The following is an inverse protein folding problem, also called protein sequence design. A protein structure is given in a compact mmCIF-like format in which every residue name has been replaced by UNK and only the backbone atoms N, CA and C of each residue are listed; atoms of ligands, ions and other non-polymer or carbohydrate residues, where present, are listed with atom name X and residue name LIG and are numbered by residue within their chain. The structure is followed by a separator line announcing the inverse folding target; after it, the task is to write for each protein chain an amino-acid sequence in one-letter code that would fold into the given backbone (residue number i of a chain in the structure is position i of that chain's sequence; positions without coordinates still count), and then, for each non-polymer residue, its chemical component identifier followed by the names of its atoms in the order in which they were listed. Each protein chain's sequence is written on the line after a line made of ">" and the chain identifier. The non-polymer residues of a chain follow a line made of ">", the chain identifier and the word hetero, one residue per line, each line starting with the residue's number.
data_IF_880675334496
#
_entry.id   IF_880675334496
#
_cell.length_a   1.000
_cell.length_b   1.000
_cell.length_c   1.000
_cell.angle_alpha   90.00
_cell.angle_beta   90.00
_cell.angle_gamma   90.00
#
_symmetry.space_group_name_H-M   'P 1'
#
loop_
_entity.id
_entity.type
_entity.pdbx_description
1 polymer ?
#
# COMPACT_ATOMS: atom_id res chain seq x y z
N UNK A 1 -0.19 -20.71 8.70
CA UNK A 1 0.47 -22.31 7.85
C UNK A 1 1.89 -22.11 7.44
N UNK A 2 2.61 -22.83 8.17
CA UNK A 2 4.10 -23.10 7.76
C UNK A 2 4.46 -23.73 6.69
N UNK A 3 5.14 -23.54 5.75
CA UNK A 3 5.56 -24.48 4.39
C UNK A 3 6.61 -24.48 5.15
N UNK A 4 6.80 -25.82 4.24
CA UNK A 4 8.53 -26.57 4.65
C UNK A 4 9.20 -26.20 3.29
N UNK A 5 10.11 -26.28 3.54
CA UNK A 5 11.69 -25.98 2.65
C UNK A 5 11.84 -26.66 1.01
N UNK A 6 10.85 -27.57 1.54
CA UNK A 6 10.57 -28.52 0.16
C UNK A 6 9.54 -28.29 -0.68
N UNK A 7 8.72 -27.84 0.18
CA UNK A 7 7.36 -27.05 -0.45
C UNK A 7 7.57 -25.62 -1.39
N UNK A 8 8.17 -24.79 -0.67
CA UNK A 8 8.32 -23.72 -1.27
C UNK A 8 9.17 -23.73 -2.73
N UNK A 9 10.39 -24.54 -3.07
CA UNK A 9 11.43 -24.92 -3.88
C UNK A 9 9.97 -25.32 -4.87
N UNK A 10 9.42 -26.03 -4.66
CA UNK A 10 8.21 -26.91 -5.44
C UNK A 10 7.34 -25.74 -5.72
N UNK A 11 7.04 -25.12 -4.92
CA UNK A 11 6.33 -23.59 -5.46
C UNK A 11 6.70 -22.65 -6.90
N UNK A 12 7.99 -22.61 -6.19
CA UNK A 12 8.69 -21.62 -7.31
C UNK A 12 9.12 -22.71 -8.87
N UNK A 13 9.02 -23.49 -8.97
CA UNK A 13 9.55 -24.45 -10.17
C UNK A 13 8.33 -24.79 -11.06
N UNK A 14 6.76 -24.50 -10.28
CA UNK A 14 5.52 -24.33 -10.67
C UNK A 14 5.23 -23.64 -11.86
N UNK A 15 5.07 -23.82 -13.25
CA UNK A 15 4.96 -22.98 -14.69
C UNK A 15 3.28 -23.01 -13.85
N UNK A 16 3.17 -21.19 -14.23
CA UNK A 16 1.60 -20.77 -13.66
C UNK A 16 0.67 -21.23 -15.30
N UNK A 17 -0.13 -21.70 -14.87
CA UNK A 17 -1.38 -22.16 -15.48
C UNK A 17 -1.74 -21.53 -16.21
N UNK A 18 -2.06 -20.61 -17.23
CA UNK A 18 -2.73 -19.55 -17.51
C UNK A 18 -4.27 -19.88 -17.57
N UNK A 19 -4.51 -19.29 -16.61
CA UNK A 19 -6.01 -19.11 -16.96
C UNK A 19 -6.20 -17.49 -16.91
N UNK A 20 -6.80 -17.14 -18.27
CA UNK A 20 -7.04 -15.67 -18.01
C UNK A 20 -8.40 -15.36 -17.94
N UNK A 21 -7.76 -14.26 -16.83
CA UNK A 21 -8.79 -13.45 -16.24
C UNK A 21 -8.38 -12.75 -15.80
N UNK A 22 -9.59 -10.95 -16.32
CA UNK A 22 -9.09 -9.76 -16.36
C UNK A 22 -9.24 -8.85 -15.40
N UNK A 23 -8.05 -8.97 -14.40
CA UNK A 23 -8.20 -8.14 -13.61
C UNK A 23 -6.16 -7.93 -13.08
N UNK A 24 -6.13 -6.40 -13.36
CA UNK A 24 -4.54 -5.78 -13.32
C UNK A 24 -4.04 -6.47 -12.25
N UNK A 25 -2.66 -6.73 -11.89
CA UNK A 25 -0.91 -7.55 -11.16
C UNK A 25 -0.66 -6.62 -10.52
N UNK A 26 -0.92 -5.91 -9.24
CA UNK A 26 0.02 -5.80 -8.33
C UNK A 26 0.22 -6.96 -7.01
N UNK A 27 -0.15 -7.60 -6.66
CA UNK A 27 -0.54 -8.19 -5.87
C UNK A 27 0.51 -9.83 -6.53
N UNK A 28 1.04 -10.24 -7.42
CA UNK A 28 1.97 -11.18 -7.93
C UNK A 28 3.22 -10.63 -7.90
N UNK A 29 3.21 -9.81 -7.92
CA UNK A 29 5.12 -9.24 -7.76
C UNK A 29 5.43 -9.01 -6.71
N UNK A 30 4.99 -8.55 -5.46
CA UNK A 30 5.55 -8.54 -4.31
C UNK A 30 5.85 -9.89 -3.87
N UNK A 31 4.97 -10.62 -3.66
CA UNK A 31 4.86 -11.99 -3.56
C UNK A 31 5.80 -12.91 -4.47
N UNK A 32 6.02 -12.63 -5.01
CA UNK A 32 7.31 -13.24 -6.26
C UNK A 32 9.08 -12.82 -5.27
N UNK A 33 8.84 -11.45 -4.80
CA UNK A 33 10.32 -10.81 -4.50
C UNK A 33 10.39 -12.16 -3.14
N UNK A 34 9.53 -11.77 -2.25
CA UNK A 34 9.59 -12.59 -0.94
C UNK A 34 9.90 -14.23 -1.30
N UNK A 35 9.38 -14.63 -2.31
CA UNK A 35 9.49 -15.84 -2.22
C UNK A 35 10.63 -16.29 -3.04
N UNK A 36 10.96 -15.99 -3.71
CA UNK A 36 12.70 -15.95 -4.09
C UNK A 36 13.85 -15.51 -3.16
N UNK A 37 13.51 -14.43 -1.64
CA UNK A 37 14.17 -14.60 -1.08
C UNK A 37 14.13 -15.53 0.10
N UNK A 38 13.01 -15.86 0.33
CA UNK A 38 12.78 -17.57 0.90
C UNK A 38 13.49 -18.81 0.48
N UNK A 39 13.67 -19.02 -0.81
CA UNK A 39 14.01 -19.66 -2.11
C UNK A 39 15.38 -19.30 -1.60
N UNK A 40 16.20 -18.61 -1.90
CA UNK A 40 17.90 -18.72 -1.61
C UNK A 40 18.24 -18.66 -0.22
N UNK A 41 17.32 -18.14 1.00
CA UNK A 41 17.96 -18.67 1.99
C UNK A 41 17.33 -20.10 2.14
N UNK A 42 16.76 -20.60 1.90
CA UNK A 42 16.54 -22.54 1.95
C UNK A 42 17.62 -23.30 1.21
N UNK A 43 18.28 -22.57 -0.20
CA UNK A 43 19.14 -22.94 -0.67
C UNK A 43 20.17 -23.28 -0.08
N UNK A 44 20.76 -22.01 0.47
CA UNK A 44 22.51 -21.78 1.48
C UNK A 44 22.13 -22.24 2.50
N UNK A 45 21.18 -22.97 3.38
CA UNK A 45 21.20 -23.70 4.04
C UNK A 45 21.19 -25.44 3.62
N UNK A 46 21.07 -25.78 2.24
CA UNK A 46 21.15 -27.13 2.26
C UNK A 46 22.40 -27.51 1.77
N UNK A 47 23.76 -26.72 1.28
CA UNK A 47 24.82 -27.11 0.67
C UNK A 47 25.73 -27.58 1.87
N UNK A 48 27.07 -28.32 1.41
CA UNK A 48 27.54 -28.99 2.73
C UNK A 48 28.51 -28.39 3.37
N UNK A 49 28.85 -28.91 4.90
CA UNK A 49 29.47 -27.43 5.42
C UNK A 49 31.05 -27.29 5.49
N UNK A 50 31.41 -27.96 4.24
CA UNK A 50 32.81 -27.31 3.35
C UNK A 50 33.03 -26.21 3.06
N UNK A 51 31.85 -25.89 2.13
CA UNK A 51 31.95 -24.83 1.55
C UNK A 51 31.17 -23.74 2.39
N UNK A 52 30.77 -23.95 3.19
CA UNK A 52 29.96 -22.73 3.74
C UNK A 52 31.08 -21.56 4.32
N UNK A 53 32.31 -21.89 4.83
CA UNK A 53 33.02 -20.95 5.01
C UNK A 53 33.77 -19.95 4.32
N UNK A 54 33.50 -20.26 2.89
CA UNK A 54 34.09 -19.31 1.65
C UNK A 54 32.69 -18.06 1.57
N UNK A 55 31.64 -18.96 1.57
CA UNK A 55 30.49 -18.02 1.51
C UNK A 55 29.98 -16.76 2.57
N UNK A 56 30.49 -17.04 3.84
CA UNK A 56 30.98 -16.14 4.27
C UNK A 56 31.94 -15.16 4.78
N UNK A 57 33.48 -15.48 4.21
CA UNK A 57 34.20 -14.83 4.20
C UNK A 57 34.29 -13.65 3.11
N UNK A 58 33.29 -14.21 2.23
CA UNK A 58 33.23 -12.84 0.81
C UNK A 58 32.43 -11.59 1.29
N UNK A 59 31.23 -11.64 2.31
CA UNK A 59 30.56 -10.67 2.56
C UNK A 59 31.87 -9.73 3.52
N UNK A 60 32.19 -10.00 4.08
CA UNK A 60 33.15 -9.64 5.51
C UNK A 60 34.29 -8.62 4.61
N UNK A 61 34.85 -9.55 3.57
CA UNK A 61 35.77 -8.93 3.16
C UNK A 61 35.91 -7.91 2.06
N UNK A 62 34.18 -7.78 1.47
CA UNK A 62 33.53 -6.78 1.09
C UNK A 62 33.42 -5.78 1.94
N UNK A 63 33.30 -5.91 2.80
CA UNK A 63 32.96 -4.97 4.08
C UNK A 63 33.82 -4.22 4.58
N UNK A 64 35.09 -4.99 4.66
CA UNK A 64 36.13 -4.20 4.92
C UNK A 64 36.85 -3.05 4.03
N UNK A 65 36.60 -3.64 2.74
CA UNK A 65 37.11 -2.96 1.33
C UNK A 65 36.38 -1.46 1.56
N UNK A 66 35.12 -1.62 1.73
CA UNK A 66 33.91 -0.24 1.56
C UNK A 66 34.73 0.62 2.83
N UNK A 67 35.37 0.26 4.06
CA UNK A 67 35.99 1.53 4.66
C UNK A 67 37.17 1.58 4.69
N UNK A 68 37.82 1.23 3.46
CA UNK A 68 38.80 2.09 3.27
C UNK A 68 39.26 3.08 2.13
N UNK A 69 37.61 3.42 1.62
CA UNK A 69 37.92 4.85 0.42
C UNK A 69 37.46 5.81 1.79
N UNK A 70 38.01 6.75 0.95
CA UNK A 70 37.30 8.16 1.69
C UNK A 70 35.87 8.78 1.82
N UNK A 71 35.63 9.33 2.24
CA UNK A 71 34.39 9.46 2.74
C UNK A 71 33.65 10.56 1.97
N UNK A 72 34.01 10.73 0.65
CA UNK A 72 33.12 11.57 0.02
C UNK A 72 32.10 11.34 0.41
N UNK A 73 31.04 12.49 0.98
CA UNK A 73 29.97 11.99 1.77
C UNK A 73 28.98 12.38 0.19
N UNK A 74 28.70 11.06 0.11
CA UNK A 74 27.37 10.87 -0.48
C UNK A 74 26.40 11.80 -0.06
N UNK A 75 26.30 12.57 0.13
CA UNK A 75 25.08 13.56 -0.42
C UNK A 75 24.03 13.33 -1.44
N UNK A 76 23.21 11.90 -0.76
CA UNK A 76 22.01 11.16 -1.24
C UNK A 76 21.20 11.99 -0.55
N UNK A 77 21.60 13.47 -1.35
CA UNK A 77 19.90 14.35 -1.30
C UNK A 77 19.15 13.62 -1.71
N UNK A 78 18.08 13.50 -0.62
CA UNK A 78 17.27 11.92 -0.57
C UNK A 78 16.39 13.05 -1.26
N UNK A 79 16.40 12.66 -2.60
CA UNK A 79 15.16 13.14 -3.37
C UNK A 79 13.86 11.95 -2.84
N UNK A 80 13.56 12.36 -1.89
CA UNK A 80 11.97 12.01 -1.71
C UNK A 80 11.48 12.31 -2.81
N UNK A 81 11.21 11.47 -3.83
CA UNK A 81 10.07 11.43 -4.80
C UNK A 81 9.02 12.00 -3.64
N UNK A 82 8.54 13.07 -3.71
CA UNK A 82 7.43 13.60 -2.82
C UNK A 82 6.13 12.40 -2.88
N UNK A 83 6.00 11.93 -2.16
CA UNK A 83 5.16 10.82 -1.90
C UNK A 83 4.94 11.85 -0.59
N UNK A 84 3.65 13.01 -0.93
CA UNK A 84 2.93 13.39 -0.15
C UNK A 84 3.33 14.25 0.94
N UNK A 85 4.12 14.03 1.55
CA UNK A 85 4.74 14.01 3.18
C UNK A 85 5.37 15.63 3.17
N UNK A 86 4.24 16.89 2.92
CA UNK A 86 4.74 17.92 3.30
C UNK A 86 4.43 17.48 4.89
N UNK A 87 5.20 17.46 5.68
CA UNK A 87 5.10 17.06 7.05
C UNK A 87 5.18 18.91 7.40
N UNK A 88 4.29 19.73 7.49
CA UNK A 88 4.94 20.93 7.65
C UNK A 88 4.31 22.11 7.04
N UNK A 89 3.87 22.09 5.64
CA UNK A 89 2.91 23.05 5.34
C UNK A 89 1.52 22.86 5.77
N UNK A 90 0.62 23.43 5.98
CA UNK A 90 -0.50 24.06 5.76
C UNK A 90 -1.02 22.99 4.99
N UNK A 91 -1.23 21.89 4.82
CA UNK A 91 -2.10 21.19 3.95
C UNK A 91 -3.78 21.45 3.53
N UNK A 92 -3.38 22.27 2.51
CA UNK A 92 -4.52 22.92 1.69
C UNK A 92 -5.84 21.55 1.73
N UNK A 93 -7.15 22.13 2.21
CA UNK A 93 -7.98 21.37 1.65
C UNK A 93 -9.11 21.80 0.43
N UNK A 94 -9.34 20.60 -0.11
CA UNK A 94 -9.83 20.90 -1.26
C UNK A 94 -11.70 21.82 -1.21
N UNK A 95 -11.42 21.88 -2.14
CA UNK A 95 -12.93 22.59 -3.05
C UNK A 95 -13.48 22.08 -4.00
N UNK A 96 -12.57 21.21 -4.63
CA UNK A 96 -12.94 20.98 -6.02
C UNK A 96 -12.96 19.58 -6.64
N UNK A 97 -13.96 19.02 -6.81
CA UNK A 97 -14.45 17.43 -7.16
C UNK A 97 -13.35 17.06 -8.11
N UNK A 98 -12.05 16.67 -7.51
CA UNK A 98 -11.29 15.75 -8.28
C UNK A 98 -11.54 14.44 -8.60
N UNK A 99 -10.85 13.85 -9.84
CA UNK A 99 -10.83 12.63 -10.49
C UNK A 99 -9.44 12.01 -10.87
N UNK A 100 -8.46 12.16 -10.17
CA UNK A 100 -7.38 11.74 -10.71
C UNK A 100 -6.90 10.35 -10.18
N UNK A 101 -5.82 10.05 -10.77
CA UNK A 101 -5.05 8.55 -9.89
C UNK A 101 -6.38 8.09 -9.75
N UNK A 102 -7.58 7.34 -10.18
CA UNK A 102 -8.44 6.34 -10.33
C UNK A 102 -8.00 5.11 -9.96
N UNK A 103 -6.92 4.47 -9.96
CA UNK A 103 -6.25 3.03 -9.75
C UNK A 103 -5.23 2.98 -9.42
N UNK A 104 -4.61 4.06 -8.74
CA UNK A 104 -3.28 4.53 -8.11
C UNK A 104 -3.41 4.85 -6.31
N UNK A 105 -4.05 3.71 -5.66
CA UNK A 105 -4.48 3.98 -4.33
C UNK A 105 -3.76 5.25 -3.35
N UNK A 106 -2.03 5.10 -3.46
CA UNK A 106 -1.50 6.24 -2.14
C UNK A 106 -1.80 7.37 -3.06
N UNK A 107 -2.06 7.54 -4.04
CA UNK A 107 -1.60 9.00 -4.61
C UNK A 107 -3.25 9.19 -5.29
N UNK A 108 -4.69 8.38 -5.21
CA UNK A 108 -6.02 8.49 -5.54
C UNK A 108 -6.65 9.71 -5.15
N UNK A 109 -6.83 10.87 -5.79
CA UNK A 109 -7.77 11.97 -5.00
C UNK A 109 -9.36 11.71 -6.17
N UNK A 110 -10.04 11.48 -5.46
CA UNK A 110 -11.58 11.25 -5.92
C UNK A 110 -12.60 12.51 -5.02
N UNK A 111 -13.22 13.06 -5.62
CA UNK A 111 -14.16 13.82 -4.88
C UNK A 111 -13.48 14.91 -4.31
N UNK A 112 -14.08 15.61 -3.02
CA UNK A 112 -13.11 16.26 -2.21
C UNK A 112 -12.57 15.91 -1.07
N UNK A 113 -13.25 14.17 -0.62
CA UNK A 113 -12.50 13.57 0.40
C UNK A 113 -12.04 12.21 0.25
N UNK A 114 -12.03 11.67 -0.87
CA UNK A 114 -11.64 10.14 -0.94
C UNK A 114 -10.00 10.93 -1.39
N UNK A 115 -8.98 10.28 -0.84
CA UNK A 115 -7.27 10.34 -0.89
C UNK A 115 -6.60 10.32 0.19
N UNK A 116 -5.62 9.61 0.36
CA UNK A 116 -4.25 9.44 1.37
C UNK A 116 -4.04 11.10 1.85
N UNK A 117 -4.16 12.02 3.15
CA UNK A 117 -3.99 12.94 3.73
C UNK A 117 -4.53 14.09 2.64
N UNK A 118 -5.50 13.91 2.10
CA UNK A 118 -6.39 14.81 0.91
C UNK A 118 -8.08 14.57 1.84
N UNK A 119 -8.56 15.85 2.33
CA UNK A 119 -9.92 16.37 2.87
C UNK A 119 -10.24 17.96 2.29
N UNK A 120 -11.88 17.71 2.31
CA UNK A 120 -12.27 19.02 1.86
C UNK A 120 -12.70 20.11 2.91
N UNK A 121 -12.39 20.96 1.94
CA UNK A 121 -12.66 22.28 3.38
C UNK A 121 -13.66 21.97 4.14
N UNK A 122 -13.54 22.85 5.37
CA UNK A 122 -15.07 23.08 6.18
C UNK A 122 -16.28 23.74 5.62
N UNK A 123 -17.61 22.88 5.36
CA UNK A 123 -18.34 23.16 4.91
C UNK A 123 -18.79 23.12 3.29
N UNK A 124 -17.81 22.53 2.86
CA UNK A 124 -17.61 21.99 1.25
C UNK A 124 -18.65 20.36 1.77
N UNK A 125 -19.26 20.32 0.84
CA UNK A 125 -20.43 19.51 0.54
C UNK A 125 -19.58 18.04 -0.27
N UNK A 126 -20.13 17.33 -0.51
CA UNK A 126 -19.22 16.10 -0.97
C UNK A 126 -19.76 15.76 -2.06
N UNK A 127 -18.80 15.41 -3.44
CA UNK A 127 -19.25 15.39 -4.51
C UNK A 127 -20.38 14.55 -5.40
N UNK A 128 -20.09 13.20 -4.21
CA UNK A 128 -21.37 12.33 -4.66
C UNK A 128 -21.41 11.30 -3.65
N UNK A 129 -22.21 10.17 -3.63
CA UNK A 129 -22.38 9.10 -2.36
C UNK A 129 -21.38 8.96 -2.04
N UNK A 130 -19.93 8.39 -2.52
CA UNK A 130 -18.79 7.71 -2.71
C UNK A 130 -17.75 9.17 -1.81
N UNK A 131 -17.95 9.82 -2.46
CA UNK A 131 -17.56 11.43 -1.69
C UNK A 131 -17.61 11.42 0.04
N UNK A 132 -18.90 11.27 0.06
CA UNK A 132 -19.73 10.99 1.39
C UNK A 132 -19.46 10.09 2.19
N UNK A 133 -19.06 9.29 1.85
CA UNK A 133 -18.56 8.18 2.75
C UNK A 133 -17.10 8.49 3.41
N UNK A 134 -16.23 8.84 2.31
CA UNK A 134 -14.78 9.86 2.69
C UNK A 134 -14.94 10.79 3.91
N UNK A 135 -15.87 11.60 3.38
CA UNK A 135 -16.09 12.54 4.67
C UNK A 135 -16.54 12.34 5.84
N UNK A 136 -16.92 11.23 5.87
CA UNK A 136 -17.59 10.74 7.35
C UNK A 136 -16.29 10.20 8.13
N UNK A 137 -15.47 8.89 6.92
CA UNK A 137 -14.19 8.95 7.25
C UNK A 137 -13.17 9.42 7.86
N UNK A 138 -12.51 10.53 7.24
CA UNK A 138 -12.15 11.71 7.72
C UNK A 138 -12.57 12.37 8.54
N UNK A 139 -13.92 12.65 8.92
CA UNK A 139 -14.30 13.55 10.59
C UNK A 139 -14.19 12.40 11.55
N UNK A 140 -14.27 10.81 11.56
CA UNK A 140 -13.99 9.82 12.38
C UNK A 140 -12.32 9.70 12.99
N UNK A 141 -11.82 9.84 11.70
CA UNK A 141 -10.15 9.76 11.66
C UNK A 141 -9.66 10.88 12.91
N UNK A 142 -9.92 11.99 12.31
CA UNK A 142 -10.09 13.25 12.99
C UNK A 142 -10.33 13.34 14.42
N UNK A 143 -11.87 13.14 14.72
CA UNK A 143 -12.16 12.67 15.80
C UNK A 143 -11.47 11.31 17.07
N UNK A 144 -10.84 10.61 16.29
CA UNK A 144 -10.23 9.95 16.74
C UNK A 144 -8.21 10.14 17.23
N UNK A 145 -8.04 11.05 17.73
CA UNK A 145 -6.50 12.06 17.57
C UNK A 145 -6.37 11.75 16.35
N UNK A 146 -6.58 11.61 14.93
CA UNK A 146 -5.75 11.10 13.62
C UNK A 146 -5.41 9.39 13.75
N UNK A 147 -6.31 8.89 14.12
CA UNK A 147 -5.83 7.32 13.98
C UNK A 147 -6.18 6.97 13.03
N UNK A 148 -5.47 6.43 11.93
CA UNK A 148 -6.34 5.82 10.74
C UNK A 148 -6.00 4.48 10.34
N UNK A 149 -5.59 4.15 11.58
CA UNK A 149 -5.55 2.31 12.05
C UNK A 149 -6.94 2.10 12.83
N UNK A 150 -7.61 3.23 13.39
CA UNK A 150 -9.08 3.07 14.13
C UNK A 150 -9.75 1.75 13.55
N UNK A 151 -10.36 1.49 14.33
CA UNK A 151 -11.22 0.16 13.33
C UNK A 151 -12.81 0.53 13.80
N UNK A 152 -13.68 1.32 14.29
CA UNK A 152 -14.21 1.60 14.15
C UNK A 152 -14.74 2.93 12.89
N UNK A 153 -13.64 3.34 12.51
CA UNK A 153 -13.42 4.27 11.24
C UNK A 153 -13.36 3.52 10.18
N UNK A 154 -12.56 2.34 9.71
CA UNK A 154 -12.00 2.14 8.82
C UNK A 154 -13.24 0.69 8.31
N UNK A 155 -14.16 0.61 9.09
CA UNK A 155 -15.25 -0.78 9.68
C UNK A 155 -16.39 0.16 8.48
N UNK A 156 -16.89 1.21 9.39
CA UNK A 156 -17.92 2.48 8.82
C UNK A 156 -17.54 3.08 7.14
N UNK A 157 -16.17 3.12 7.54
CA UNK A 157 -16.13 3.05 5.47
C UNK A 157 -16.23 1.79 4.86
N UNK A 158 -15.74 0.71 5.17
CA UNK A 158 -15.76 -0.19 3.97
C UNK A 158 -17.05 -0.67 3.82
N UNK A 159 -18.36 -0.83 5.08
CA UNK A 159 -20.18 -0.43 5.09
C UNK A 159 -20.50 0.49 4.12
N UNK A 160 -20.13 1.47 4.17
CA UNK A 160 -20.46 2.63 3.44
C UNK A 160 -20.35 2.53 1.82
N UNK A 161 -19.01 1.70 1.32
CA UNK A 161 -18.60 1.46 0.81
C UNK A 161 -19.38 0.96 -0.47
N UNK A 162 -19.67 -0.08 0.65
CA UNK A 162 -20.46 -1.58 -0.21
C UNK A 162 -22.29 -1.08 -0.14
N UNK A 163 -22.61 -0.11 0.12
CA UNK A 163 -24.14 0.42 0.21
C UNK A 163 -23.76 1.81 -1.24
N UNK A 164 -22.86 1.82 -1.57
CA UNK A 164 -23.18 2.96 -2.89
C UNK A 164 -23.38 1.95 -4.27
N UNK A 165 -24.49 2.84 -4.64
CA UNK A 165 -24.50 2.55 -6.46
C UNK A 165 -23.84 2.61 -6.82
N UNK A 166 -22.57 1.90 -7.68
CA UNK A 166 -21.93 2.05 -8.49
C UNK A 166 -22.02 2.72 -9.92
N UNK A 167 -23.59 2.23 -9.75
CA UNK A 167 -24.19 2.43 -11.64
C UNK A 167 -24.72 3.40 -11.60
N UNK A 168 -24.91 4.17 -10.49
CA UNK A 168 -25.65 5.32 -9.86
C UNK A 168 -24.77 6.91 -10.63
N UNK A 169 -25.79 7.62 -10.11
CA UNK A 169 -24.90 9.36 -11.01
C UNK A 169 -24.33 9.95 -10.05
N UNK A 170 -22.92 10.51 -10.76
CA UNK A 170 -21.60 10.87 -9.97
C UNK A 170 -21.59 12.67 -10.42
N UNK A 171 -20.82 13.18 -10.15
CA UNK A 171 -20.48 14.53 -10.19
C UNK A 171 -19.98 14.88 -11.54
N UNK A 172 -20.14 16.21 -12.28
CA UNK A 172 -19.62 16.38 -13.46
C UNK A 172 -18.86 16.55 -13.97
N UNK A 173 -18.17 16.01 -15.08
CA UNK A 173 -16.66 15.62 -15.37
C UNK A 173 -15.77 14.80 -14.26
N UNK A 174 -16.51 13.73 -14.19
CA UNK A 174 -16.04 13.29 -13.13
C UNK A 174 -15.20 11.89 -14.31
N UNK A 175 -13.47 11.81 -14.03
CA UNK A 175 -13.04 10.91 -15.40
C UNK A 175 -12.30 9.33 -15.01
N UNK A 176 -13.22 8.95 -13.42
CA UNK A 176 -12.86 7.62 -12.59
C UNK A 176 -14.25 6.98 -13.03
N UNK A 177 -14.48 5.36 -12.89
CA UNK A 177 -15.38 4.68 -12.43
C UNK A 177 -15.28 4.74 -11.21
N UNK A 178 -16.68 4.71 -10.94
CA UNK A 178 -16.92 4.86 -9.10
C UNK A 178 -16.81 3.28 -9.20
N UNK A 179 -17.73 2.59 -9.81
CA UNK A 179 -16.98 0.71 -9.37
C UNK A 179 -15.37 0.31 -9.40
N UNK A 180 -14.71 1.44 -9.88
CA UNK A 180 -13.07 1.06 -9.98
C UNK A 180 -12.37 1.88 -8.59
N UNK A 181 -12.91 3.01 -8.74
CA UNK A 181 -12.09 3.50 -6.76
C UNK A 181 -13.17 2.96 -6.03
N UNK A 182 -14.44 2.76 -6.50
CA UNK A 182 -14.89 2.12 -4.82
C UNK A 182 -14.24 0.92 -4.69
N UNK A 183 -13.32 0.28 -5.24
CA UNK A 183 -12.67 -1.38 -4.96
C UNK A 183 -11.37 -1.18 -4.51
N UNK A 184 -10.80 0.20 -5.06
CA UNK A 184 -9.09 0.88 -4.66
C UNK A 184 -8.72 0.75 -3.15
N UNK A 185 -10.28 1.40 -2.92
CA UNK A 185 -10.36 2.18 -1.70
C UNK A 185 -11.22 1.11 -0.72
N UNK A 186 -12.12 0.30 -0.77
CA UNK A 186 -12.25 -0.78 -0.41
C UNK A 186 -10.69 -1.84 -0.24
N UNK A 187 -10.08 -1.87 -0.94
CA UNK A 187 -8.70 -2.74 -0.89
C UNK A 187 -7.45 -2.02 0.28
N UNK A 188 -7.70 -0.71 0.22
CA UNK A 188 -6.89 -0.16 1.59
C UNK A 188 -7.35 -0.59 2.58
N UNK A 189 -8.75 -0.34 2.86
CA UNK A 189 -9.26 -0.26 4.10
C UNK A 189 -9.70 -1.78 4.90
N UNK A 190 -9.72 -2.72 3.65
CA UNK A 190 -9.83 -3.65 4.51
C UNK A 190 -8.29 -4.46 4.84
N UNK A 191 -7.28 -3.67 4.13
CA UNK A 191 -5.73 -4.00 4.71
C UNK A 191 -5.59 -2.98 6.37
N UNK A 192 -6.19 -1.76 6.10
CA UNK A 192 -6.33 -1.06 7.20
C UNK A 192 -6.89 -1.69 8.44
N UNK A 193 -7.99 -2.18 8.68
CA UNK A 193 -8.40 -2.90 9.43
C UNK A 193 -8.02 -4.02 9.85
N UNK A 194 -7.08 -5.09 9.06
CA UNK A 194 -6.08 -6.16 9.39
C UNK A 194 -4.82 -5.47 10.50
N UNK A 195 -4.47 -4.56 9.75
CA UNK A 195 -3.23 -3.65 10.31
C UNK A 195 -3.69 -3.18 11.61
N UNK A 196 -5.29 -2.32 12.15
CA UNK A 196 -5.84 -2.15 13.24
C UNK A 196 -5.57 -3.14 14.46
N UNK A 197 -6.40 -4.65 13.51
CA UNK A 197 -6.60 -5.33 14.73
C UNK A 197 -5.13 -6.48 14.78
N UNK A 198 -4.44 -6.06 13.96
CA UNK A 198 -3.03 -6.73 14.66
C UNK A 198 -2.05 -5.91 15.64
N UNK A 199 -2.05 -4.40 15.44
CA UNK A 199 -1.76 -3.40 16.43
C UNK A 199 -2.47 -3.20 17.72
N UNK A 200 -3.11 -3.14 17.72
CA UNK A 200 -4.25 -3.24 19.04
C UNK A 200 -4.87 -4.16 19.33
N UNK A 201 -4.14 -5.04 19.33
CA UNK A 201 -3.94 -6.47 19.94
C UNK A 201 -3.42 -5.80 21.39
N UNK A 202 -3.86 -6.21 22.49
CA UNK A 202 -3.76 -5.87 24.08
C UNK A 202 -2.08 -6.97 24.18
#
# INVERSE_FOLDING_TARGET
>A
MFFTCKELIRLSSSKPSLYINPYPVPLFHQNLIILRKYTYLCLSLSLPRKEQAMIFLQPLVALLLLSATQSHALSVGIHAYNFGLNVGGKQGCSRTCESENCSVPPILRYGKYCGVMYTGCPGEKPCDALDACCMVHDACVTANNNDYLNLECNQNLSNCIAKVNTAGPTFQGNKCSLDQVSQEISLIMDAAILAGRALHKP
#
